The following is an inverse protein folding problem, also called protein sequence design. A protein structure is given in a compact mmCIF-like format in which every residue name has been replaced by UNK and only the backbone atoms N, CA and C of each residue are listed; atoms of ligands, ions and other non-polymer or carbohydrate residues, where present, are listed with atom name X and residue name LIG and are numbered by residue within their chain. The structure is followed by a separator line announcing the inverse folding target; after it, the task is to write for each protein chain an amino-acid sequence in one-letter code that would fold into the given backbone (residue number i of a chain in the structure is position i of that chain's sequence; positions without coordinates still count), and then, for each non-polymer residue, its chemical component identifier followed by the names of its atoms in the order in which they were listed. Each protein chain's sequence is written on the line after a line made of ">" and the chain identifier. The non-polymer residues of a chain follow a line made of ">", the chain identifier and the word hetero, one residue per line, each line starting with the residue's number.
data_IF_499583404718
#
_entry.id   IF_499583404718
#
_cell.length_a   1.000
_cell.length_b   1.000
_cell.length_c   1.000
_cell.angle_alpha   90.00
_cell.angle_beta   90.00
_cell.angle_gamma   90.00
#
_symmetry.space_group_name_H-M   'P 1'
#
loop_
_entity.id
_entity.type
_entity.pdbx_description
1 polymer ?
#
# COMPACT_ATOMS: atom_id res chain seq x y z
N UNK A 1 10.38 4.19 -15.89
CA UNK A 1 9.91 3.95 -14.83
C UNK A 1 11.19 4.14 -13.71
N UNK A 2 10.59 5.07 -12.46
CA UNK A 2 11.64 5.22 -11.31
C UNK A 2 11.02 4.64 -10.17
N UNK A 3 11.85 3.85 -9.31
CA UNK A 3 11.52 3.25 -8.58
C UNK A 3 12.08 3.43 -7.32
N UNK A 4 11.68 3.99 -6.56
CA UNK A 4 12.27 3.99 -4.70
C UNK A 4 11.73 3.44 -4.09
N UNK A 5 12.82 2.54 -3.12
CA UNK A 5 12.36 1.83 -1.98
C UNK A 5 13.55 1.71 -1.04
N UNK A 6 13.36 1.05 0.00
CA UNK A 6 14.39 0.92 1.04
C UNK A 6 15.41 2.33 1.64
N UNK A 7 16.54 2.10 1.30
CA UNK A 7 17.64 3.18 1.17
C UNK A 7 17.39 4.69 0.96
N UNK A 8 17.32 4.06 -0.55
CA UNK A 8 17.26 5.22 -1.39
C UNK A 8 15.47 5.81 -1.21
N UNK A 9 14.98 5.53 -0.98
CA UNK A 9 13.60 5.77 -0.52
C UNK A 9 13.73 7.10 0.97
N UNK A 10 14.66 6.39 2.11
CA UNK A 10 14.66 7.34 2.88
C UNK A 10 15.30 8.47 3.09
N UNK A 11 16.17 8.21 1.83
CA UNK A 11 16.50 10.04 1.45
C UNK A 11 15.86 10.69 0.62
N UNK A 12 14.46 10.50 0.53
CA UNK A 12 13.92 11.42 -0.13
C UNK A 12 12.20 11.50 0.42
N UNK A 13 12.44 12.16 1.89
CA UNK A 13 11.62 12.87 2.33
C UNK A 13 10.32 13.30 1.65
N UNK A 14 10.49 14.72 0.96
CA UNK A 14 9.80 15.42 0.46
C UNK A 14 8.94 14.22 -0.90
N UNK A 15 9.29 12.64 -1.03
CA UNK A 15 8.83 12.18 -1.89
C UNK A 15 7.67 11.04 -1.12
N UNK A 16 8.55 10.90 -0.20
CA UNK A 16 7.40 9.78 1.13
C UNK A 16 6.14 10.88 1.81
N UNK A 17 6.67 12.20 1.33
CA UNK A 17 5.42 12.99 2.27
C UNK A 17 4.24 13.66 0.86
N UNK A 18 4.54 13.36 -0.06
CA UNK A 18 3.64 13.03 -1.23
C UNK A 18 3.00 11.37 -1.17
N UNK A 19 3.52 10.47 -1.06
CA UNK A 19 3.00 9.31 -0.94
C UNK A 19 2.22 9.61 -0.46
N UNK A 20 2.08 9.36 0.91
CA UNK A 20 1.54 9.91 2.03
C UNK A 20 0.16 10.89 2.06
N UNK A 21 0.24 11.88 1.24
CA UNK A 21 -0.68 12.51 1.13
C UNK A 21 -1.43 12.01 0.09
N UNK A 22 -0.98 11.35 -0.79
CA UNK A 22 -1.84 10.40 -1.72
C UNK A 22 -2.29 9.60 -1.11
N UNK A 23 -1.96 8.31 -0.03
CA UNK A 23 -2.78 7.65 0.43
C UNK A 23 -3.75 7.96 1.67
N UNK A 24 -3.69 9.24 2.07
CA UNK A 24 -4.39 9.79 2.92
C UNK A 24 -5.91 10.25 2.31
N UNK A 25 -6.13 10.37 1.23
CA UNK A 25 -7.18 11.10 0.15
C UNK A 25 -7.45 9.52 -0.35
N UNK A 26 -7.29 8.42 0.32
CA UNK A 26 -7.40 7.27 -0.39
C UNK A 26 -8.54 6.86 0.62
N UNK A 27 -10.13 5.76 0.22
CA UNK A 27 -11.06 5.77 0.43
C UNK A 27 -11.06 3.97 1.07
N UNK A 28 -9.91 3.43 1.89
CA UNK A 28 -9.93 2.19 2.10
C UNK A 28 -10.90 0.94 2.33
N UNK A 29 -12.28 1.90 2.80
CA UNK A 29 -13.34 0.76 2.93
C UNK A 29 -13.54 0.28 1.10
N UNK A 30 -14.06 1.73 0.07
CA UNK A 30 -14.11 1.49 -1.06
C UNK A 30 -13.30 0.60 -1.88
N UNK A 31 -11.98 0.76 -1.26
CA UNK A 31 -10.26 -0.46 -1.82
C UNK A 31 -10.80 -1.83 -1.70
N UNK A 32 -11.31 -1.80 -0.16
CA UNK A 32 -11.78 -3.01 0.35
C UNK A 32 -12.66 -3.56 -0.70
N UNK A 33 -13.64 -3.33 -1.39
CA UNK A 33 -14.70 -3.77 -1.66
C UNK A 33 -14.17 -3.73 -3.60
N UNK A 34 -13.19 -3.35 -3.91
CA UNK A 34 -12.85 -3.61 -5.35
C UNK A 34 -12.94 -5.09 -5.41
N UNK A 35 -13.02 -5.84 -6.70
CA UNK A 35 -13.44 -7.11 -6.96
C UNK A 35 -12.07 -7.63 -7.37
N UNK A 36 -10.68 -7.05 -7.49
CA UNK A 36 -9.31 -7.09 -7.59
C UNK A 36 -8.50 -7.61 -6.10
N UNK A 37 -9.04 -6.68 -4.80
CA UNK A 37 -8.58 -6.36 -3.44
C UNK A 37 -9.22 -7.80 -3.15
N UNK A 38 -9.85 -8.13 -3.67
CA UNK A 38 -10.95 -9.44 -2.72
C UNK A 38 -10.15 -10.78 -3.41
N UNK A 39 -10.49 -10.68 -4.33
CA UNK A 39 -9.69 -11.55 -4.90
C UNK A 39 -8.09 -11.88 -4.54
N UNK A 40 -7.42 -10.93 -4.47
CA UNK A 40 -6.08 -10.98 -4.01
C UNK A 40 -5.98 -11.66 -2.09
N UNK A 41 -7.07 -10.96 -1.52
CA UNK A 41 -7.15 -11.47 0.02
C UNK A 41 -7.51 -12.63 -0.12
N UNK A 42 -8.64 -13.18 -0.95
CA UNK A 42 -9.33 -14.54 -0.91
C UNK A 42 -8.11 -15.72 -1.68
N UNK A 43 -7.34 -15.32 -2.84
CA UNK A 43 -6.23 -15.99 -3.56
C UNK A 43 -4.73 -16.43 -1.86
N UNK A 44 -4.64 -15.61 -0.95
CA UNK A 44 -3.69 -15.40 0.32
C UNK A 44 -3.83 -15.31 1.41
N UNK A 45 -5.21 -15.81 1.61
CA UNK A 45 -6.18 -16.14 2.94
C UNK A 45 -5.51 -14.91 3.73
N UNK A 46 -5.95 -13.28 3.22
CA UNK A 46 -5.95 -12.37 4.46
C UNK A 46 -7.09 -11.99 4.92
N UNK A 47 -7.15 -12.15 5.93
CA UNK A 47 -8.10 -11.69 6.88
C UNK A 47 -8.83 -9.98 6.73
N UNK A 48 -9.45 -9.76 5.99
CA UNK A 48 -9.82 -8.52 5.70
C UNK A 48 -10.43 -7.59 7.12
N UNK A 49 -10.83 -8.16 8.15
CA UNK A 49 -11.42 -7.65 9.53
C UNK A 49 -10.13 -7.15 10.42
N UNK A 50 -8.89 -7.99 9.95
CA UNK A 50 -7.48 -7.30 10.32
C UNK A 50 -7.03 -5.92 9.63
N UNK A 51 -7.15 -5.52 9.04
CA UNK A 51 -6.79 -4.70 7.96
C UNK A 51 -8.06 -3.26 7.98
N UNK A 52 -7.74 -2.49 9.01
CA UNK A 52 -9.32 -1.85 9.12
C UNK A 52 -8.26 -0.77 8.64
N UNK A 53 -9.20 0.59 8.16
CA UNK A 53 -9.07 1.85 7.75
C UNK A 53 -7.82 2.85 8.48
N UNK A 54 -7.68 2.65 10.04
CA UNK A 54 -7.08 3.14 10.55
C UNK A 54 -5.81 2.80 10.82
N UNK A 55 -5.37 1.21 10.53
CA UNK A 55 -4.61 0.79 10.00
C UNK A 55 -3.45 0.83 8.91
N UNK A 56 -4.40 1.47 8.10
CA UNK A 56 -4.00 1.09 6.19
C UNK A 56 -3.41 2.87 6.88
N UNK A 57 -3.90 3.97 7.41
CA UNK A 57 -3.42 5.32 7.35
C UNK A 57 -2.30 5.05 8.30
N UNK A 58 -1.79 4.41 9.07
CA UNK A 58 -0.82 4.58 9.78
C UNK A 58 0.53 3.59 9.41
N UNK A 59 -0.08 3.17 7.87
CA UNK A 59 0.86 2.16 7.08
C UNK A 59 2.13 2.77 7.06
N UNK A 60 3.68 2.01 6.61
CA UNK A 60 4.89 2.63 6.44
C UNK A 60 5.13 2.59 4.88
N UNK A 61 5.06 3.36 4.55
CA UNK A 61 5.58 3.53 3.28
C UNK A 61 7.47 3.06 2.96
N UNK A 62 7.06 1.28 1.82
CA UNK A 62 8.32 1.27 1.45
C UNK A 62 9.16 1.14 0.04
N UNK A 63 7.95 1.71 -0.68
CA UNK A 63 8.24 1.63 -2.28
C UNK A 63 7.43 2.36 -2.58
N UNK A 64 8.17 3.59 -3.64
CA UNK A 64 7.13 4.79 -4.55
C UNK A 64 7.61 4.32 -6.00
N UNK A 65 6.81 4.39 -6.92
CA UNK A 65 6.70 4.10 -8.19
C UNK A 65 6.42 5.53 -8.83
N UNK A 66 7.16 6.08 -9.68
CA UNK A 66 7.00 7.70 -10.53
C UNK A 66 7.07 6.37 -11.86
N UNK A 67 6.24 7.65 -12.50
CA UNK A 67 6.21 7.94 -14.06
C UNK A 67 5.92 8.89 -14.69
N UNK A 68 7.00 9.51 -15.05
CA UNK A 68 6.64 11.08 -15.81
C UNK A 68 7.10 11.96 -14.98
N UNK A 69 7.52 11.45 -14.01
CA UNK A 69 7.39 12.15 -12.43
C UNK A 69 6.05 12.56 -11.85
N UNK A 70 5.55 11.73 -11.59
CA UNK A 70 4.04 11.21 -11.29
C UNK A 70 4.08 9.96 -10.49
N UNK A 71 3.48 9.65 -9.26
CA UNK A 71 3.78 8.80 -8.52
C UNK A 71 2.11 7.37 -9.25
N UNK A 72 2.60 6.60 -9.49
CA UNK A 72 1.77 5.44 -9.96
C UNK A 72 1.89 4.41 -9.36
N UNK A 73 2.21 4.08 -8.06
CA UNK A 73 2.07 3.32 -7.09
C UNK A 73 2.77 3.75 -5.88
N UNK A 74 2.37 3.16 -4.53
CA UNK A 74 3.09 2.98 -3.27
C UNK A 74 2.84 1.57 -2.98
N UNK A 75 4.03 1.38 -2.58
CA UNK A 75 3.76 -0.25 -1.73
C UNK A 75 3.89 0.10 -0.14
N UNK A 76 2.91 -0.33 0.75
CA UNK A 76 2.86 0.16 2.03
C UNK A 76 2.91 -1.49 3.05
N UNK A 77 3.24 -0.93 3.94
CA UNK A 77 3.10 -2.46 4.79
C UNK A 77 2.41 -2.15 6.59
N UNK A 78 1.19 -2.78 6.66
CA UNK A 78 0.13 -2.52 7.64
C UNK A 78 0.39 -3.54 8.42
N UNK A 79 0.37 -3.10 9.80
CA UNK A 79 0.27 -4.80 10.92
C UNK A 79 -0.92 -5.49 10.18
N UNK A 80 -0.90 -6.28 10.87
CA UNK A 80 -2.00 -7.44 10.17
C UNK A 80 -1.87 -8.27 11.74
N UNK A 81 -1.18 -8.76 12.75
CA UNK A 81 -0.91 -9.71 13.60
C UNK A 81 0.18 -9.59 14.16
N UNK A 82 0.68 -10.52 15.78
CA UNK A 82 1.72 -10.10 16.42
C UNK A 82 3.13 -10.80 15.85
N UNK A 83 2.74 -11.47 14.32
CA UNK A 83 3.97 -12.27 13.54
C UNK A 83 3.92 -11.78 12.46
N UNK A 84 2.85 -11.17 12.05
CA UNK A 84 2.97 -10.95 10.37
C UNK A 84 2.39 -9.66 10.16
N UNK A 85 3.35 -8.96 9.33
CA UNK A 85 2.75 -7.45 7.80
C UNK A 85 2.01 -7.90 6.79
N UNK A 86 0.99 -6.80 6.74
CA UNK A 86 0.49 -6.93 5.60
C UNK A 86 0.89 -6.12 4.42
N UNK A 87 1.54 -6.57 3.87
CA UNK A 87 2.13 -5.46 2.64
C UNK A 87 1.47 -5.61 1.34
N UNK A 88 1.49 -4.27 1.16
CA UNK A 88 0.01 -3.80 -0.45
C UNK A 88 1.15 -2.96 -1.29
N UNK A 89 0.62 -3.40 -2.77
CA UNK A 89 1.09 -1.91 -3.87
C UNK A 89 -0.28 -1.62 -3.73
N UNK A 90 -0.61 -0.12 -3.97
CA UNK A 90 -1.73 0.51 -3.82
C UNK A 90 -1.54 1.68 -5.53
N UNK A 91 -2.07 1.33 -6.47
CA UNK A 91 -1.75 2.01 -7.96
C UNK A 91 -2.49 2.99 -7.73
N UNK A 92 -2.18 4.27 -8.55
CA UNK A 92 -2.70 5.05 -8.85
C UNK A 92 -3.37 5.48 -10.38
N UNK A 93 -3.11 4.67 -11.21
CA UNK A 93 -2.77 4.70 -12.63
C UNK A 93 -4.46 4.93 -12.80
N UNK A 94 -5.35 4.54 -12.21
CA UNK A 94 -6.63 4.88 -12.65
C UNK A 94 -7.29 5.66 -11.80
N UNK A 95 -8.98 6.07 -12.21
CA UNK A 95 -9.34 7.33 -11.05
C UNK A 95 -9.62 6.58 -10.19
N UNK A 96 -9.85 5.63 -9.85
CA UNK A 96 -10.23 4.91 -8.49
C UNK A 96 -8.20 4.01 -8.20
N UNK A 97 -7.96 4.81 -6.72
CA UNK A 97 -6.76 3.95 -6.71
C UNK A 97 -7.60 2.29 -6.40
N UNK A 98 -6.84 1.65 -6.51
CA UNK A 98 -7.08 -0.08 -6.20
C UNK A 98 -5.33 -0.71 -6.08
N UNK A 99 -5.71 -2.04 -4.89
CA UNK A 99 -4.76 -2.91 -4.67
C UNK A 99 -4.37 -3.50 -6.07
N UNK A 100 -3.20 -3.42 -6.71
CA UNK A 100 -2.42 -4.26 -7.61
C UNK A 100 -2.17 -5.63 -7.22
N UNK A 101 -1.75 -5.55 -5.68
CA UNK A 101 -0.93 -6.93 -5.22
C UNK A 101 -1.01 -6.69 -3.46
N UNK A 102 -1.10 -7.96 -2.91
CA UNK A 102 -1.39 -8.10 -1.40
C UNK A 102 -0.51 -9.41 -1.34
N UNK A 103 0.59 -9.11 0.05
CA UNK A 103 0.66 -10.85 0.71
C UNK A 103 1.33 -10.43 2.36
N UNK A 104 1.51 -11.47 2.47
CA UNK A 104 1.72 -11.44 4.47
C UNK A 104 3.41 -11.86 4.49
N UNK A 105 3.93 -11.25 5.71
CA UNK A 105 5.53 -11.29 5.31
C UNK A 105 5.69 -11.16 7.66
N UNK A 106 6.30 -12.27 7.41
CA UNK A 106 6.64 -12.63 9.19
C UNK A 106 7.44 -11.57 9.55
N UNK A 107 7.21 -10.98 10.75
CA UNK A 107 7.85 -10.15 11.37
C UNK A 107 9.35 -10.66 12.42
N UNK A 108 10.13 -10.03 11.68
CA UNK A 108 11.49 -10.14 12.48
C UNK A 108 11.99 -9.42 14.04
#
# INVERSE_FOLDING_TARGET
>A
MVVYNGYQLSKRKPLIKLAQEKLDRVDFERLARTGHFLDRVEERNINLNKISSTKMKRATIYEVKLEENEIISVGIRVSYNKKQVACMIIGFKTETPMVVTSWLMERK
#
